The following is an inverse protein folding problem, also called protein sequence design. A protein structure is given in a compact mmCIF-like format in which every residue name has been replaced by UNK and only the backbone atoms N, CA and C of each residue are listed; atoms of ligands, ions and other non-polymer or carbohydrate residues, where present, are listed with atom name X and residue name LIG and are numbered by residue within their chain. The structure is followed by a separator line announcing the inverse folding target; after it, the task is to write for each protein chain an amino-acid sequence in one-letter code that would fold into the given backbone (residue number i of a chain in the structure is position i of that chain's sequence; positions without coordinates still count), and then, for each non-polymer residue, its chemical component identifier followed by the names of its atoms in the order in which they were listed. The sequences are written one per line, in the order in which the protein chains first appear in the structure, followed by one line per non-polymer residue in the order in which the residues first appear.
data_IF_542609750060
#
_entry.id   IF_542609750060
#
_cell.length_a   1.000
_cell.length_b   1.000
_cell.length_c   1.000
_cell.angle_alpha   90.00
_cell.angle_beta   90.00
_cell.angle_gamma   90.00
#
_symmetry.space_group_name_H-M   'P 1'
#
loop_
_entity.id
_entity.type
_entity.pdbx_description
1 polymer ?
#
# COMPACT_ATOMS: atom_id res chain seq x y z
N UNK A 1 9.78 26.05 13.64
CA UNK A 1 10.71 26.81 12.85
C UNK A 1 11.84 26.72 13.80
N UNK A 2 11.81 26.50 15.23
CA UNK A 2 12.70 26.35 15.88
C UNK A 2 13.81 25.11 16.10
N UNK A 3 13.24 23.92 15.44
CA UNK A 3 13.98 22.87 15.71
C UNK A 3 15.11 22.86 14.62
N UNK A 4 15.89 23.49 14.11
CA UNK A 4 16.73 23.52 13.18
C UNK A 4 18.63 24.35 14.08
N UNK A 5 18.67 24.85 14.72
CA UNK A 5 19.67 25.64 15.70
C UNK A 5 20.96 24.70 16.10
N UNK A 6 20.61 23.27 16.49
CA UNK A 6 21.43 22.94 17.61
C UNK A 6 22.40 22.10 16.61
N UNK A 7 21.70 21.48 15.53
CA UNK A 7 22.86 20.23 14.87
C UNK A 7 21.90 20.16 13.73
N UNK A 8 22.44 21.45 12.50
CA UNK A 8 22.09 21.69 11.16
C UNK A 8 21.96 20.06 10.07
N UNK A 9 23.42 19.22 10.52
CA UNK A 9 23.73 17.88 9.76
C UNK A 9 22.76 17.23 9.99
N UNK A 10 22.87 17.19 11.27
CA UNK A 10 21.23 15.91 11.68
C UNK A 10 20.22 15.81 11.69
N UNK A 11 19.67 17.51 11.80
CA UNK A 11 18.55 17.76 11.48
C UNK A 11 18.48 17.28 9.58
N UNK A 12 19.34 17.87 8.76
CA UNK A 12 19.37 17.11 7.25
C UNK A 12 18.14 16.61 6.99
N UNK A 13 19.56 15.12 7.43
CA UNK A 13 19.15 13.74 7.50
C UNK A 13 17.53 13.59 8.29
N UNK A 14 17.25 13.75 9.03
CA UNK A 14 16.02 13.38 9.90
C UNK A 14 15.10 14.56 9.30
N UNK A 15 14.90 15.82 8.95
CA UNK A 15 14.18 16.12 8.06
C UNK A 15 13.27 15.64 6.74
N UNK A 16 14.50 14.64 6.12
CA UNK A 16 14.20 14.28 4.88
C UNK A 16 13.35 13.11 5.01
N UNK A 17 13.68 12.28 6.36
CA UNK A 17 13.03 10.91 6.70
C UNK A 17 11.76 11.20 7.38
N UNK A 18 11.24 12.54 8.25
CA UNK A 18 10.55 12.68 8.59
C UNK A 18 9.11 13.60 7.51
N UNK A 19 9.55 13.51 6.64
CA UNK A 19 8.69 14.65 5.06
C UNK A 19 8.45 12.84 4.61
N UNK A 20 9.49 12.10 4.44
CA UNK A 20 8.73 10.84 3.77
C UNK A 20 7.93 10.00 4.56
N UNK A 21 8.28 9.75 5.87
CA UNK A 21 7.04 9.49 7.16
C UNK A 21 5.72 10.06 7.09
N UNK A 22 5.78 11.64 6.49
CA UNK A 22 4.69 12.22 6.77
C UNK A 22 3.90 11.91 5.14
N UNK A 23 4.68 11.55 4.09
CA UNK A 23 4.26 11.22 2.76
C UNK A 23 3.67 9.37 3.31
N UNK A 24 4.15 8.85 3.65
CA UNK A 24 3.88 7.44 4.32
C UNK A 24 2.35 7.57 4.99
N UNK A 25 2.11 8.13 5.82
CA UNK A 25 1.18 8.32 7.10
C UNK A 25 -0.06 9.05 6.08
N UNK A 26 0.21 10.28 5.26
CA UNK A 26 -0.84 10.29 4.54
C UNK A 26 -1.73 9.18 3.62
N UNK A 27 -0.90 8.28 2.60
CA UNK A 27 -1.10 7.46 1.61
C UNK A 27 -2.19 6.60 2.44
N UNK A 28 -1.68 5.99 3.89
CA UNK A 28 -2.18 5.30 4.72
C UNK A 28 -3.64 5.65 4.97
N UNK A 29 -3.21 6.86 5.40
CA UNK A 29 -4.70 7.72 5.76
C UNK A 29 -5.59 7.64 4.80
N UNK A 30 -5.59 8.42 3.41
CA UNK A 30 -6.22 8.23 1.95
C UNK A 30 -6.92 6.60 1.52
N UNK A 31 -5.78 5.55 1.84
CA UNK A 31 -6.16 4.43 1.83
C UNK A 31 -7.34 4.14 3.07
N UNK A 32 -7.34 4.54 3.94
CA UNK A 32 -7.78 4.15 5.38
C UNK A 32 -9.40 5.09 4.61
N UNK A 33 -9.61 6.41 4.56
CA UNK A 33 -10.37 6.95 3.84
C UNK A 33 -11.60 6.70 3.08
N UNK A 34 -10.23 6.02 1.87
CA UNK A 34 -10.96 4.89 0.67
C UNK A 34 -10.51 6.04 -0.63
N UNK A 35 -10.23 6.98 -0.50
CA UNK A 35 -9.54 7.93 -1.45
C UNK A 35 -8.69 7.11 -2.13
N UNK A 36 -8.43 5.86 -1.62
CA UNK A 36 -7.08 5.12 -2.23
C UNK A 36 -7.50 4.13 -2.45
N UNK A 37 -6.73 2.91 -3.24
CA UNK A 37 -6.19 2.85 -4.50
C UNK A 37 -7.46 3.20 -5.46
N UNK A 38 -6.95 4.41 -6.44
CA UNK A 38 -7.83 4.68 -7.25
C UNK A 38 -8.21 2.99 -8.39
N UNK A 39 -9.77 2.98 -8.42
CA UNK A 39 -9.98 1.69 -9.61
C UNK A 39 -9.35 2.27 -10.74
N UNK A 40 -8.36 1.18 -11.50
CA UNK A 40 -8.12 1.32 -12.69
C UNK A 40 -8.67 0.05 -13.41
N UNK A 41 -8.61 -0.18 -15.15
CA UNK A 41 -9.36 -0.58 -15.85
C UNK A 41 -8.14 -1.68 -15.84
N UNK A 42 -8.57 -3.22 -16.58
CA UNK A 42 -8.09 -4.17 -17.17
C UNK A 42 -6.45 -3.37 -17.81
N UNK A 43 -5.43 -3.83 -17.55
CA UNK A 43 -4.20 -3.64 -17.63
C UNK A 43 -3.94 -3.59 -19.44
N UNK A 44 -3.51 -2.76 -19.82
CA UNK A 44 -3.29 -2.61 -21.34
C UNK A 44 -2.37 -3.24 -22.11
N UNK A 45 -1.46 -3.91 -21.30
CA UNK A 45 -0.13 -4.19 -21.23
C UNK A 45 0.16 -5.25 -20.61
N UNK A 46 0.73 -6.62 -20.96
CA UNK A 46 0.82 -7.60 -19.97
C UNK A 46 2.07 -6.96 -18.81
N UNK A 47 1.72 -7.93 -17.64
CA UNK A 47 2.38 -7.28 -16.59
C UNK A 47 4.38 -7.50 -17.19
N UNK A 48 4.84 -8.63 -17.66
CA UNK A 48 6.21 -8.75 -18.09
C UNK A 48 6.65 -6.98 -18.80
N UNK A 49 6.00 -6.13 -19.40
CA UNK A 49 6.09 -5.10 -20.18
C UNK A 49 6.38 -4.01 -19.37
N UNK A 50 5.61 -3.80 -18.12
CA UNK A 50 6.23 -2.76 -17.01
C UNK A 50 6.76 -3.14 -16.38
N UNK A 51 8.24 -2.36 -16.48
CA UNK A 51 9.36 -2.66 -15.36
C UNK A 51 9.24 -0.96 -14.72
N UNK A 52 9.12 -0.39 -14.96
CA UNK A 52 9.05 1.51 -13.86
C UNK A 52 7.54 1.46 -13.34
N UNK A 53 7.48 2.59 -12.54
CA UNK A 53 6.22 3.79 -12.87
C UNK A 53 5.53 4.06 -14.12
N UNK A 54 6.68 5.00 -15.07
CA UNK A 54 6.10 5.83 -15.80
C UNK A 54 5.57 4.58 -16.89
N UNK A 55 6.02 3.21 -17.34
CA UNK A 55 5.34 2.48 -17.72
C UNK A 55 3.81 2.03 -17.61
N UNK A 56 3.56 1.79 -16.19
CA UNK A 56 2.12 1.19 -15.41
C UNK A 56 1.74 3.02 -15.71
N UNK A 57 1.76 4.52 -15.48
CA UNK A 57 0.80 5.56 -15.33
C UNK A 57 0.69 5.58 -16.97
N UNK A 58 1.82 5.36 -18.02
CA UNK A 58 1.08 5.19 -19.59
C UNK A 58 -0.10 4.71 -19.89
N UNK A 59 -0.22 3.34 -19.41
CA UNK A 59 -1.55 2.50 -19.04
C UNK A 59 -2.67 2.91 -18.51
N UNK A 60 -2.69 4.12 -17.67
CA UNK A 60 -4.28 3.89 -17.24
C UNK A 60 -4.80 5.18 -17.70
N UNK A 61 -4.36 5.69 -18.95
CA UNK A 61 -5.53 6.83 -19.78
C UNK A 61 -4.72 8.61 -18.97
N UNK A 62 -5.55 9.49 -19.09
CA UNK A 62 -5.59 10.68 -17.86
C UNK A 62 -6.23 10.50 -16.54
N UNK A 63 -5.22 10.05 -16.00
CA UNK A 63 -5.06 9.94 -14.22
C UNK A 63 -5.50 11.11 -13.25
N UNK A 64 -5.00 12.68 -14.09
CA UNK A 64 -5.20 13.71 -14.27
C UNK A 64 -6.18 13.97 -12.84
N UNK A 65 -7.38 14.10 -13.41
CA UNK A 65 -9.08 14.33 -13.11
C UNK A 65 -9.36 13.84 -11.64
N UNK A 66 -8.72 12.31 -11.11
CA UNK A 66 -8.86 11.12 -10.60
C UNK A 66 -7.86 11.71 -9.57
N UNK A 67 -6.73 11.78 -9.49
CA UNK A 67 -5.55 12.69 -9.01
C UNK A 67 -5.81 14.04 -8.33
N UNK A 68 -6.52 15.00 -9.00
CA UNK A 68 -6.88 16.29 -8.67
C UNK A 68 -7.99 15.80 -7.85
N UNK A 69 -8.80 15.54 -7.95
CA UNK A 69 -9.88 15.20 -7.16
C UNK A 69 -9.83 14.98 -5.64
N UNK A 70 -8.24 13.77 -5.41
CA UNK A 70 -8.11 13.85 -4.29
C UNK A 70 -7.47 14.51 -3.60
N UNK A 71 -6.74 15.21 -4.14
CA UNK A 71 -5.54 16.44 -4.21
C UNK A 71 -6.39 17.48 -3.70
N UNK A 72 -7.72 17.65 -4.37
CA UNK A 72 -8.39 19.07 -3.80
C UNK A 72 -9.60 18.21 -3.11
N UNK A 73 -9.28 17.26 -2.47
CA UNK A 73 -10.50 16.68 -1.53
C UNK A 73 -10.13 16.73 -0.26
N UNK A 74 -11.84 17.18 0.44
CA UNK A 74 -11.62 17.46 1.90
C UNK A 74 -10.83 16.41 3.02
N UNK A 75 -10.67 15.44 2.69
CA UNK A 75 -9.60 14.36 3.47
C UNK A 75 -8.25 14.52 3.35
N UNK A 76 -7.86 15.30 2.22
CA UNK A 76 -6.55 15.55 2.00
C UNK A 76 -6.22 16.94 2.79
N UNK A 77 -7.39 17.78 2.53
CA UNK A 77 -7.45 19.08 2.98
C UNK A 77 -7.42 18.99 4.93
N UNK A 78 -8.02 18.58 5.45
CA UNK A 78 -7.95 17.81 6.70
C UNK A 78 -6.67 17.36 6.99
N UNK A 79 -6.33 16.46 6.43
CA UNK A 79 -4.92 15.94 6.68
C UNK A 79 -3.63 16.42 6.84
N UNK A 80 -3.70 17.61 5.75
CA UNK A 80 -2.82 19.09 5.78
C UNK A 80 -2.93 20.00 6.94
N UNK A 81 -4.25 19.85 7.24
CA UNK A 81 -4.59 21.02 8.08
C UNK A 81 -3.57 20.69 9.78
N UNK A 82 -4.17 19.42 9.54
CA UNK A 82 -3.54 18.11 10.83
C UNK A 82 -2.09 17.93 11.20
N UNK A 83 -1.09 17.92 9.97
CA UNK A 83 -0.25 17.25 9.87
C UNK A 83 1.09 17.98 10.47
N UNK A 84 0.53 19.03 10.62
CA UNK A 84 2.13 20.41 11.85
C UNK A 84 3.22 20.66 10.98
N UNK A 85 3.15 20.07 9.37
CA UNK A 85 3.90 20.13 8.20
C UNK A 85 4.03 20.78 6.97
N UNK A 86 4.64 21.60 6.65
CA UNK A 86 4.37 22.19 5.15
C UNK A 86 4.09 20.39 3.87
N UNK A 87 2.76 20.53 3.16
CA UNK A 87 2.38 20.03 1.95
C UNK A 87 3.53 19.77 0.98
N UNK A 88 3.70 18.46 0.74
CA UNK A 88 5.02 18.10 0.22
C UNK A 88 4.83 18.62 -1.58
N UNK A 89 5.39 18.62 -2.46
CA UNK A 89 4.94 18.73 -4.29
C UNK A 89 4.19 17.93 -4.49
N UNK A 90 2.83 18.06 -5.36
CA UNK A 90 2.34 17.33 -6.07
C UNK A 90 3.02 16.23 -6.36
N UNK A 91 4.30 16.32 -7.44
CA UNK A 91 4.60 14.89 -7.91
C UNK A 91 5.35 13.94 -7.21
N UNK A 92 5.55 14.31 -5.85
CA UNK A 92 5.73 13.74 -4.46
C UNK A 92 4.80 12.67 -4.33
N UNK A 93 3.64 13.50 -4.20
CA UNK A 93 2.67 12.72 -3.56
C UNK A 93 1.61 11.24 -4.88
N UNK A 94 1.48 11.74 -6.23
CA UNK A 94 1.13 11.71 -7.10
C UNK A 94 2.04 9.79 -7.35
N UNK A 95 3.46 9.86 -7.04
CA UNK A 95 3.86 8.56 -7.08
C UNK A 95 3.54 7.77 -5.95
N UNK A 96 3.38 7.60 -4.85
CA UNK A 96 2.71 7.03 -3.63
C UNK A 96 1.53 6.50 -3.85
N UNK A 97 0.64 6.98 -4.65
CA UNK A 97 -0.60 6.78 -4.18
C UNK A 97 -0.96 5.33 -5.52
N UNK A 98 -0.14 4.41 -5.67
CA UNK A 98 -0.10 3.13 -6.57
C UNK A 98 0.96 2.62 -5.91
N UNK A 99 1.56 2.99 -4.76
CA UNK A 99 3.20 2.20 -4.71
C UNK A 99 2.92 0.75 -4.61
N UNK A 100 1.85 0.28 -4.08
CA UNK A 100 1.81 -0.71 -3.13
C UNK A 100 1.46 -2.22 -3.71
N UNK A 101 0.63 -2.25 -4.89
CA UNK A 101 -0.11 -3.23 -5.55
C UNK A 101 0.86 -3.41 -6.60
N UNK A 102 1.37 -2.11 -7.18
CA UNK A 102 2.69 -2.01 -8.11
C UNK A 102 3.70 -2.77 -7.52
N UNK A 103 4.26 -2.34 -6.38
CA UNK A 103 5.65 -2.74 -5.41
C UNK A 103 5.27 -4.79 -5.33
N UNK A 104 4.27 -4.86 -5.23
CA UNK A 104 3.96 -6.28 -5.10
C UNK A 104 4.05 -6.93 -6.55
N UNK A 105 3.13 -6.83 -7.14
CA UNK A 105 3.10 -6.87 -8.21
C UNK A 105 4.74 -7.33 -8.99
N UNK A 106 5.41 -5.92 -8.67
CA UNK A 106 6.82 -6.18 -9.48
C UNK A 106 7.87 -7.23 -9.01
N UNK A 107 7.72 -7.32 -7.55
CA UNK A 107 8.23 -8.56 -6.83
C UNK A 107 7.61 -9.45 -6.90
N UNK A 108 6.98 -9.81 -7.17
CA UNK A 108 6.64 -11.17 -7.92
C UNK A 108 7.25 -11.33 -9.23
N UNK A 109 7.46 -10.52 -10.28
CA UNK A 109 8.37 -10.84 -11.30
C UNK A 109 9.69 -10.90 -11.75
N UNK A 110 10.04 -10.23 -10.27
CA UNK A 110 11.47 -9.95 -10.45
C UNK A 110 12.13 -11.00 -9.18
N UNK A 111 11.33 -11.88 -8.73
CA UNK A 111 11.34 -13.18 -8.40
C UNK A 111 11.25 -14.36 -9.26
N UNK A 112 10.81 -14.00 -10.55
CA UNK A 112 10.50 -15.06 -11.71
C UNK A 112 9.34 -16.18 -11.18
N UNK A 113 8.13 -15.46 -10.46
CA UNK A 113 7.39 -15.98 -9.66
C UNK A 113 6.42 -15.95 -10.79
N UNK A 114 5.28 -16.90 -11.21
CA UNK A 114 4.72 -17.01 -12.35
C UNK A 114 3.17 -17.22 -12.00
N UNK A 115 2.21 -16.11 -11.85
CA UNK A 115 0.73 -16.35 -10.96
C UNK A 115 -0.20 -17.03 -11.74
N UNK A 116 0.05 -17.68 -12.93
CA UNK A 116 -0.57 -18.46 -14.09
C UNK A 116 -0.48 -19.87 -13.61
N UNK A 117 0.94 -20.47 -13.32
CA UNK A 117 1.24 -21.85 -13.48
C UNK A 117 0.83 -22.17 -11.92
N UNK A 118 1.04 -21.47 -10.68
CA UNK A 118 0.55 -21.72 -9.23
C UNK A 118 -0.16 -20.63 -8.47
N UNK A 119 -0.94 -21.29 -7.42
CA UNK A 119 -0.86 -19.52 -6.34
C UNK A 119 -0.50 -19.24 -6.20
N UNK A 120 -0.60 -18.08 -5.87
CA UNK A 120 0.64 -17.18 -4.88
C UNK A 120 0.08 -17.26 -3.36
N UNK A 121 1.20 -16.86 -2.26
CA UNK A 121 1.12 -16.28 -1.14
C UNK A 121 1.92 -15.13 -1.01
N UNK A 122 1.56 -14.00 -0.60
CA UNK A 122 1.72 -12.48 -0.27
C UNK A 122 2.06 -11.72 1.04
N UNK A 123 3.10 -11.95 1.85
CA UNK A 123 2.87 -11.53 3.56
C UNK A 123 3.31 -10.12 3.26
N UNK A 124 2.39 -9.37 4.11
CA UNK A 124 2.73 -7.71 3.88
C UNK A 124 1.90 -7.01 5.59
N UNK A 125 3.22 -5.83 5.88
CA UNK A 125 3.44 -5.71 7.29
C UNK A 125 3.20 -4.04 7.13
N UNK A 126 1.63 -4.12 6.39
CA UNK A 126 0.96 -2.46 6.25
C UNK A 126 -0.60 -3.11 6.67
N UNK A 127 -1.39 -2.01 6.72
CA UNK A 127 -3.01 -2.31 6.71
C UNK A 127 -3.21 -1.81 4.75
N UNK A 128 -4.23 -2.39 4.93
CA UNK A 128 -5.42 -2.77 4.02
C UNK A 128 -6.40 -3.11 4.09
N UNK A 129 -7.20 -2.40 3.10
CA UNK A 129 -9.02 -2.68 2.74
C UNK A 129 -9.37 -4.08 1.86
N UNK A 130 -10.03 -4.44 1.75
CA UNK A 130 -10.45 -5.89 1.27
C UNK A 130 -10.34 -5.94 -0.09
N UNK A 131 -10.27 -5.02 -0.97
CA UNK A 131 -10.28 -4.69 -1.92
C UNK A 131 -9.32 -3.61 -2.42
N UNK A 132 -7.74 -3.18 -1.71
CA UNK A 132 -6.85 -2.57 -1.95
C UNK A 132 -5.73 -2.99 -2.96
N UNK A 133 -6.11 -4.56 -3.07
CA UNK A 133 -5.07 -5.72 -3.81
C UNK A 133 -5.19 -5.98 -5.05
N UNK A 134 -6.79 -5.43 -5.50
CA UNK A 134 -7.42 -5.99 -6.61
C UNK A 134 -6.61 -5.78 -7.90
N UNK A 135 -6.14 -5.01 -8.20
CA UNK A 135 -5.28 -4.17 -8.78
C UNK A 135 -3.80 -5.11 -9.18
N UNK A 136 -3.66 -6.12 -8.21
CA UNK A 136 -2.99 -7.69 -8.77
C UNK A 136 -4.13 -8.42 -10.03
N UNK A 137 -4.40 -8.86 -9.78
CA UNK A 137 -6.08 -9.12 -10.68
C UNK A 137 -5.55 -8.76 -11.74
N UNK A 138 -5.91 -7.92 -11.89
CA UNK A 138 -5.97 -6.84 -13.32
C UNK A 138 -4.12 -6.93 -13.77
N UNK A 139 -3.15 -6.97 -13.11
CA UNK A 139 -1.87 -7.07 -13.68
C UNK A 139 -1.48 -8.36 -14.13
N UNK A 140 -2.43 -9.01 -13.27
CA UNK A 140 -2.15 -10.92 -13.40
C UNK A 140 -3.66 -11.98 -13.87
N UNK A 141 -4.37 -11.28 -14.96
CA UNK A 141 -5.64 -11.98 -15.74
C UNK A 141 -5.61 -13.35 -15.86
N UNK A 142 -6.43 -13.60 -14.83
CA UNK A 142 -6.54 -15.20 -14.90
C UNK A 142 -5.67 -16.10 -14.19
N UNK A 143 -4.87 -15.37 -13.21
CA UNK A 143 -3.84 -16.15 -12.28
C UNK A 143 -4.31 -16.91 -11.32
N UNK A 144 -4.06 -18.28 -10.56
CA UNK A 144 -4.33 -19.39 -10.39
C UNK A 144 -4.86 -19.04 -8.55
N UNK A 145 -4.97 -18.17 -8.30
CA UNK A 145 -5.10 -17.53 -6.75
C UNK A 145 -4.11 -16.86 -6.12
N UNK A 146 -4.22 -15.54 -5.94
CA UNK A 146 -3.41 -14.74 -4.85
C UNK A 146 -3.76 -14.58 -4.00
N UNK A 147 -3.27 -14.82 -2.97
CA UNK A 147 -3.39 -14.43 -1.23
C UNK A 147 -2.86 -13.35 -0.60
N UNK A 148 -2.97 -12.49 -0.30
CA UNK A 148 -2.29 -11.23 0.39
C UNK A 148 -2.90 -11.87 1.78
N UNK A 149 -1.79 -12.14 2.80
CA UNK A 149 -1.69 -12.04 4.41
C UNK A 149 -1.29 -10.79 4.84
N UNK A 150 -2.11 -9.85 5.19
CA UNK A 150 -1.64 -8.77 6.07
C UNK A 150 -1.37 -9.22 7.70
N UNK A 151 0.34 -9.04 7.87
CA UNK A 151 1.28 -9.68 9.33
C UNK A 151 1.87 -8.64 9.73
N UNK A 152 0.95 -8.46 11.35
CA UNK A 152 1.59 -7.27 12.35
C UNK A 152 0.91 -7.12 13.37
N UNK A 153 1.60 -6.11 14.33
CA UNK A 153 0.48 -5.37 14.99
C UNK A 153 -0.49 -4.16 14.64
N UNK A 154 0.00 -3.67 13.52
CA UNK A 154 -0.86 -2.76 12.98
C UNK A 154 -1.95 -3.22 11.97
N UNK A 155 -1.76 -4.60 12.23
CA UNK A 155 -3.19 -5.21 11.56
C UNK A 155 -4.45 -5.01 12.37
N UNK A 156 -5.15 -3.99 11.96
CA UNK A 156 -7.09 -3.24 12.75
C UNK A 156 -7.58 -4.24 12.55
N UNK A 157 -8.48 -4.67 14.07
CA UNK A 157 -9.96 -5.22 14.11
C UNK A 157 -10.70 -4.58 13.05
N UNK A 158 -11.24 -5.87 12.14
CA UNK A 158 -12.14 -5.26 11.08
C UNK A 158 -12.25 -6.84 10.14
N UNK A 159 -13.17 -6.53 8.37
CA UNK A 159 -13.29 -7.36 7.91
C UNK A 159 -12.45 -8.05 7.21
N UNK A 160 -11.06 -8.01 7.20
CA UNK A 160 -9.96 -8.23 6.83
C UNK A 160 -9.49 -9.12 7.87
N UNK A 161 -9.66 -9.20 9.03
CA UNK A 161 -9.29 -10.53 10.55
C UNK A 161 -10.18 -11.71 10.43
N UNK A 162 -9.91 -12.49 8.93
CA UNK A 162 -10.18 -13.51 8.38
C UNK A 162 -8.66 -13.89 8.87
N UNK A 163 -8.73 -15.48 9.14
CA UNK A 163 -7.46 -16.34 9.02
C UNK A 163 -6.89 -16.90 7.69
N UNK A 164 -5.86 -16.96 7.72
CA UNK A 164 -5.14 -17.01 6.21
C UNK A 164 -6.05 -18.31 5.66
N UNK A 165 -5.68 -18.84 4.55
CA UNK A 165 -6.68 -19.90 3.44
C UNK A 165 -5.98 -20.87 4.14
N UNK A 166 -6.71 -22.06 4.26
CA UNK A 166 -6.32 -23.32 3.98
C UNK A 166 -5.89 -23.80 3.32
N UNK A 167 -6.65 -23.57 2.20
CA UNK A 167 -6.28 -24.04 0.87
C UNK A 167 -6.01 -22.61 -0.32
N UNK A 168 -6.00 -23.06 -1.76
CA UNK A 168 -5.52 -22.04 -2.68
C UNK A 168 -6.66 -21.32 -2.60
N UNK A 169 -6.49 -19.83 -3.05
CA UNK A 169 -7.45 -18.49 -3.14
C UNK A 169 -8.06 -18.57 -4.64
N UNK A 170 -9.36 -18.84 -4.80
CA UNK A 170 -10.58 -18.62 -6.13
C UNK A 170 -9.47 -17.93 -7.17
N UNK A 171 -9.35 -18.68 -8.03
CA UNK A 171 -8.56 -18.34 -9.60
C UNK A 171 -9.09 -16.93 -9.69
N UNK A 172 -8.58 -16.08 -10.49
CA UNK A 172 -8.59 -14.79 -10.99
C UNK A 172 -9.10 -13.82 -9.93
N UNK A 173 -8.96 -14.44 -8.72
CA UNK A 173 -9.20 -13.10 -7.58
C UNK A 173 -8.30 -13.00 -6.38
N UNK A 174 -7.96 -12.17 -5.85
CA UNK A 174 -7.44 -11.56 -4.91
C UNK A 174 -7.72 -11.92 -3.78
N UNK A 175 -7.66 -12.76 -2.42
CA UNK A 175 -8.01 -13.19 -1.25
C UNK A 175 -6.98 -12.34 -0.05
N UNK A 176 -7.43 -11.37 0.17
CA UNK A 176 -6.96 -10.44 1.87
C UNK A 176 -7.50 -11.02 2.68
N UNK A 177 -6.34 -11.63 3.38
CA UNK A 177 -6.39 -11.90 4.65
C UNK A 177 -5.86 -11.62 5.66
N UNK A 178 -6.05 -11.76 7.29
CA UNK A 178 -4.68 -10.98 8.14
C UNK A 178 -4.42 -12.11 9.19
N UNK A 179 -3.63 -12.09 9.45
CA UNK A 179 -2.32 -13.28 11.07
C UNK A 179 -1.91 -12.21 11.82
N UNK A 180 -2.50 -11.80 13.42
CA UNK A 180 -1.88 -11.26 13.86
C UNK A 180 -0.02 -12.25 14.39
N UNK A 181 -0.69 -13.39 14.45
CA UNK A 181 -0.20 -14.75 15.18
C UNK A 181 1.26 -14.45 14.91
N UNK A 182 2.02 -13.93 13.68
CA UNK A 182 3.64 -13.83 13.56
C UNK A 182 4.60 -12.65 14.21
N UNK A 183 3.67 -11.82 15.09
CA UNK A 183 4.30 -10.89 15.84
C UNK A 183 4.49 -11.08 17.37
N UNK A 184 5.76 -10.81 17.81
CA UNK A 184 5.50 -11.67 19.31
C UNK A 184 4.36 -10.63 20.33
N UNK A 185 3.07 -11.83 20.61
CA UNK A 185 2.88 -11.87 21.97
C UNK A 185 3.42 -12.18 22.93
N UNK A 186 3.66 -10.81 23.05
CA UNK A 186 4.47 -10.95 24.70
C UNK A 186 3.14 -11.44 25.39
N UNK A 187 3.34 -12.67 25.88
CA UNK A 187 2.46 -13.15 26.59
C UNK A 187 2.19 -12.36 27.86
N UNK A 188 1.23 -11.93 28.54
CA UNK A 188 1.11 -11.66 29.63
C UNK A 188 1.31 -12.50 30.53
N UNK A 189 2.59 -12.02 30.92
CA UNK A 189 2.67 -13.23 32.44
C UNK A 189 1.14 -12.83 32.82
N UNK A 190 0.60 -13.79 33.70
CA UNK A 190 -0.26 -13.78 34.50
C UNK A 190 0.39 -13.23 35.84
N UNK A 191 -0.77 -12.23 36.21
CA UNK A 191 -0.54 -11.84 38.20
C UNK A 191 0.67 -11.79 38.63
N UNK A 192 1.26 -10.37 38.88
CA UNK A 192 2.12 -9.99 39.73
C UNK A 192 1.03 -8.84 40.77
N UNK A 193 0.41 -9.47 41.80
CA UNK A 193 -0.39 -8.53 42.49
C UNK A 193 1.11 -8.09 43.27
#
# INVERSE_FOLDING_TARGET
KDCQKKDWSLHKKFCKMLHKVSIDRLVEWLIHTGDLPIPTEAWSRPAKDVRCWDDWVSMQGDLTPRLDAILSGKNMTELWTNACRPRPEEAELRNEFFSRSLTVGLGIQMARLDPYSRPLTVHLTLGARTTDMDELSRMFPGHQGLEVVMVGPEVVQGPIMRPPLRAFGPRGKVYISAYKGLYHQKEKQPNQI
#
